data_IF_684052517748
#
_entry.id   IF_684052517748
#
_cell.length_a   1.000
_cell.length_b   1.000
_cell.length_c   1.000
_cell.angle_alpha   90.00
_cell.angle_beta   90.00
_cell.angle_gamma   90.00
#
_symmetry.space_group_name_H-M   'P 1'
#
loop_
_entity.id
_entity.type
_entity.pdbx_description
1 polymer ?
#
# COMPACT_ATOMS: atom_id res chain seq x y z
N UNK A 1 2.69 -12.81 -20.62
CA UNK A 1 2.13 -12.17 -19.70
C UNK A 1 2.39 -10.53 -19.59
N UNK A 2 2.07 -9.50 -19.55
CA UNK A 2 2.30 -8.17 -19.26
C UNK A 2 3.21 -7.32 -18.00
N UNK A 3 3.92 -6.99 -17.57
CA UNK A 3 4.86 -6.88 -16.17
C UNK A 3 3.70 -6.59 -15.58
N UNK A 4 2.43 -6.04 -15.91
CA UNK A 4 1.58 -5.09 -14.86
C UNK A 4 0.76 -6.30 -14.72
N UNK A 5 0.72 -7.68 -15.34
CA UNK A 5 -0.42 -8.45 -14.98
C UNK A 5 0.02 -9.26 -13.72
N UNK A 6 1.70 -9.67 -14.21
CA UNK A 6 2.54 -10.43 -13.28
C UNK A 6 2.49 -9.32 -11.89
N UNK A 7 2.82 -8.26 -11.82
CA UNK A 7 2.97 -7.63 -10.32
C UNK A 7 1.56 -7.52 -9.51
N UNK A 8 0.79 -7.70 -11.14
CA UNK A 8 -0.73 -7.37 -10.16
C UNK A 8 -1.27 -8.68 -9.76
N UNK A 9 -1.00 -9.69 -10.46
CA UNK A 9 -0.80 -11.45 -9.94
C UNK A 9 0.29 -11.38 -8.48
N UNK A 10 1.10 -10.69 -8.06
CA UNK A 10 1.68 -10.84 -7.12
C UNK A 10 1.34 -9.97 -5.66
N UNK A 11 1.15 -8.96 -6.05
CA UNK A 11 0.49 -7.53 -4.83
C UNK A 11 -1.04 -8.04 -5.01
N UNK A 12 -1.96 -8.97 -5.21
CA UNK A 12 -3.20 -9.31 -5.05
C UNK A 12 -3.13 -10.79 -3.85
N UNK A 13 -1.91 -11.36 -4.85
CA UNK A 13 -1.99 -12.50 -4.00
C UNK A 13 -1.25 -12.65 -2.34
N UNK A 14 -0.34 -11.46 -2.00
CA UNK A 14 -0.27 -10.68 -1.27
C UNK A 14 -1.38 -9.68 -0.17
N UNK A 15 -2.07 -9.82 -0.95
CA UNK A 15 -3.87 -9.17 -0.06
C UNK A 15 -3.88 -7.73 -0.78
N UNK A 16 -3.60 -7.40 -1.28
CA UNK A 16 -3.95 -5.87 -2.16
C UNK A 16 -4.98 -6.31 -2.98
N UNK A 17 -5.99 -5.53 -2.91
CA UNK A 17 -7.29 -5.42 -3.76
C UNK A 17 -6.60 -4.98 -5.24
N UNK A 18 -7.05 -5.38 -6.20
CA UNK A 18 -7.02 -5.09 -7.49
C UNK A 18 -8.20 -4.55 -8.27
N UNK A 19 -7.98 -3.35 -8.59
CA UNK A 19 -9.44 -2.93 -8.98
C UNK A 19 -9.54 -2.08 -10.30
N UNK A 20 -10.68 -1.80 -11.36
CA UNK A 20 -10.93 -1.54 -12.38
C UNK A 20 -9.85 -1.94 -13.24
N UNK A 21 -9.63 -3.26 -13.64
CA UNK A 21 -8.99 -4.49 -14.43
C UNK A 21 -9.43 -5.51 -15.05
N UNK A 22 -9.70 -5.93 -16.44
CA UNK A 22 -10.69 -7.06 -16.45
C UNK A 22 -10.69 -7.92 -16.41
N UNK A 23 -9.20 -8.53 -15.74
CA UNK A 23 -8.34 -9.71 -14.85
C UNK A 23 -8.96 -9.88 -13.58
N UNK A 24 -9.34 -8.57 -12.88
CA UNK A 24 -9.85 -8.44 -11.69
C UNK A 24 -11.41 -7.71 -11.03
N UNK A 25 -12.43 -8.65 -12.12
CA UNK A 25 -14.12 -8.40 -11.96
C UNK A 25 -14.22 -6.63 -12.42
N UNK A 26 -13.09 -6.55 -13.38
CA UNK A 26 -13.56 -5.75 -15.19
C UNK A 26 -13.62 -4.29 -14.41
N UNK A 27 -14.39 -3.47 -15.39
CA UNK A 27 -14.10 -2.04 -15.52
C UNK A 27 -15.53 -1.35 -15.04
N UNK A 28 -15.39 0.07 -14.11
CA UNK A 28 -16.15 0.24 -13.78
C UNK A 28 -17.23 1.31 -15.07
N UNK A 29 -18.14 0.89 -15.73
CA UNK A 29 -19.09 1.33 -16.65
C UNK A 29 -19.38 2.84 -16.21
N UNK A 30 -19.05 3.56 -17.75
CA UNK A 30 -18.94 5.14 -17.14
C UNK A 30 -17.88 5.98 -16.49
N UNK A 31 -17.90 5.22 -15.90
CA UNK A 31 -16.10 6.12 -15.35
C UNK A 31 -14.92 5.77 -16.59
N UNK A 32 -14.75 5.20 -17.44
CA UNK A 32 -13.98 4.69 -18.34
C UNK A 32 -14.48 3.89 -19.45
N UNK A 33 -13.83 4.93 -20.96
CA UNK A 33 -14.41 4.78 -22.12
C UNK A 33 -13.63 3.24 -22.32
N UNK A 34 -14.42 2.15 -23.48
CA UNK A 34 -13.32 1.07 -23.84
C UNK A 34 -12.30 1.73 -24.60
N UNK A 35 -12.37 2.87 -25.01
CA UNK A 35 -10.36 3.44 -25.68
C UNK A 35 -9.27 3.04 -24.27
N UNK A 36 -10.28 3.67 -23.12
CA UNK A 36 -9.25 3.72 -21.88
C UNK A 36 -8.42 2.56 -21.86
N UNK A 37 -7.12 2.88 -21.16
CA UNK A 37 -6.22 2.03 -20.78
C UNK A 37 -6.51 0.86 -19.70
N UNK A 38 -7.67 1.02 -19.01
CA UNK A 38 -8.25 0.13 -17.69
C UNK A 38 -9.05 -0.45 -18.26
N UNK A 39 -10.07 -0.48 -19.63
CA UNK A 39 -10.44 -1.52 -20.47
C UNK A 39 -9.57 -2.28 -21.03
N UNK A 40 -8.38 -1.67 -21.56
CA UNK A 40 -7.81 -2.44 -22.10
C UNK A 40 -6.80 -3.48 -21.60
N UNK A 41 -7.11 -3.46 -20.27
CA UNK A 41 -5.88 -4.30 -19.65
C UNK A 41 -4.56 -3.76 -19.25
N UNK A 42 -4.63 -2.59 -19.23
CA UNK A 42 -2.91 -1.48 -19.04
C UNK A 42 -3.05 -0.69 -18.10
N UNK A 43 -4.30 -0.65 -17.33
CA UNK A 43 -3.93 0.32 -16.67
C UNK A 43 -4.65 -0.54 -14.66
N UNK A 44 -4.84 -0.39 -13.51
CA UNK A 44 -5.31 -1.07 -12.18
C UNK A 44 -5.04 0.08 -11.28
N UNK A 45 -6.66 -0.19 -10.84
CA UNK A 45 -6.22 0.58 -9.58
C UNK A 45 -5.84 0.01 -8.11
N UNK A 46 -5.25 -0.07 -7.46
CA UNK A 46 -4.82 -0.76 -6.28
C UNK A 46 -4.95 0.12 -4.82
N UNK A 47 -5.75 -0.91 -4.15
CA UNK A 47 -6.39 -0.34 -2.91
C UNK A 47 -6.36 -1.28 -1.87
N UNK A 48 -6.28 -0.69 -0.59
CA UNK A 48 -6.26 -1.73 0.83
C UNK A 48 -7.06 -1.34 1.28
N UNK A 49 -7.70 -2.43 2.33
CA UNK A 49 -9.10 -2.46 2.87
C UNK A 49 -10.21 -1.66 2.08
N UNK A 50 -11.39 -1.27 3.27
CA UNK A 50 -12.67 -1.11 2.00
C UNK A 50 -12.01 0.55 1.40
N UNK A 51 -13.03 0.87 0.55
CA UNK A 51 -13.07 2.40 -0.37
C UNK A 51 -12.39 3.63 0.88
N UNK A 52 -11.85 4.47 0.33
CA UNK A 52 -11.49 5.59 1.29
C UNK A 52 -10.05 5.04 2.44
N UNK A 53 -9.65 3.91 1.92
CA UNK A 53 -7.77 4.12 2.93
C UNK A 53 -7.84 4.86 4.43
N UNK A 54 -8.18 4.34 5.27
CA UNK A 54 -7.89 4.68 6.60
C UNK A 54 -6.60 5.56 6.87
N UNK A 55 -6.16 6.51 7.26
CA UNK A 55 -4.68 6.87 7.16
C UNK A 55 -3.42 6.29 7.64
N UNK A 56 -4.30 4.80 8.44
CA UNK A 56 -2.89 4.29 9.01
C UNK A 56 -2.53 2.78 7.84
N UNK A 57 -3.60 2.78 7.02
CA UNK A 57 -3.54 2.04 5.82
C UNK A 57 -2.18 2.57 4.80
N UNK A 58 -2.42 4.01 4.62
CA UNK A 58 -1.26 4.61 3.81
C UNK A 58 -0.02 3.95 3.34
N UNK A 59 0.80 3.39 4.32
CA UNK A 59 2.03 2.99 4.34
C UNK A 59 2.04 2.07 3.24
N UNK A 60 1.08 1.17 3.85
CA UNK A 60 0.70 -0.38 2.62
C UNK A 60 0.54 0.38 0.95
N UNK A 61 0.20 0.85 1.07
CA UNK A 61 -0.26 1.65 -0.60
C UNK A 61 1.09 2.72 -1.02
N UNK A 62 1.55 3.11 -0.07
CA UNK A 62 3.14 3.69 -0.68
C UNK A 62 4.06 3.08 -0.26
N UNK A 63 4.20 1.88 0.36
CA UNK A 63 4.83 0.63 -0.24
C UNK A 63 5.15 0.19 -1.57
N UNK A 64 3.89 -0.13 -1.94
CA UNK A 64 3.19 -1.34 -3.14
C UNK A 64 3.37 0.00 -4.19
N UNK A 65 2.98 1.35 -4.14
CA UNK A 65 3.38 2.38 -5.16
C UNK A 65 5.31 2.25 -5.53
N UNK A 66 5.95 2.07 -4.57
CA UNK A 66 7.57 2.00 -4.15
C UNK A 66 8.00 0.53 -5.17
N UNK A 67 7.31 -0.20 -4.86
CA UNK A 67 7.32 -1.64 -5.62
C UNK A 67 7.16 -2.24 -6.89
N UNK A 68 5.93 -1.34 -7.28
CA UNK A 68 5.53 -0.89 -9.13
C UNK A 68 6.81 -0.14 -9.52
N UNK A 69 7.23 0.99 -9.35
CA UNK A 69 8.13 1.63 -9.73
C UNK A 69 9.19 0.87 -9.73
N UNK A 70 9.84 0.24 -8.75
CA UNK A 70 11.18 -0.80 -8.90
C UNK A 70 10.79 -1.98 -10.06
N UNK A 71 9.31 -2.35 -10.15
CA UNK A 71 9.10 -3.36 -11.13
C UNK A 71 9.39 -2.62 -12.81
N UNK A 72 9.42 -1.82 -12.61
CA UNK A 72 9.26 -0.79 -14.19
C UNK A 72 8.35 -0.60 -14.91
N UNK A 73 6.85 -0.17 -13.74
CA UNK A 73 5.61 0.22 -13.85
C UNK A 73 5.24 2.12 -13.76
N UNK A 74 4.58 2.62 -14.11
CA UNK A 74 4.46 4.15 -14.22
C UNK A 74 3.30 4.05 -13.01
N UNK A 75 3.60 4.62 -12.14
CA UNK A 75 2.73 4.83 -10.52
C UNK A 75 1.50 6.25 -10.93
N UNK A 76 0.70 6.80 -10.68
CA UNK A 76 0.29 8.12 -11.81
C UNK A 76 -1.16 8.61 -10.69
N UNK A 77 -1.17 8.10 -9.18
CA UNK A 77 -2.02 8.79 -7.97
C UNK A 77 -1.40 8.51 -6.62
N UNK A 78 -1.04 9.40 -6.13
CA UNK A 78 -1.34 9.54 -4.45
C UNK A 78 -1.53 10.74 -3.84
N UNK A 79 -2.71 11.12 -3.64
CA UNK A 79 -2.74 12.55 -2.85
C UNK A 79 -2.06 13.05 -2.01
N UNK A 80 -1.04 12.06 -0.90
CA UNK A 80 -0.43 12.88 0.00
C UNK A 80 1.17 12.48 -0.44
N UNK A 81 1.56 13.29 -1.63
CA UNK A 81 2.80 13.64 -2.03
C UNK A 81 4.13 13.23 -2.15
N UNK A 82 4.63 13.65 -2.98
CA UNK A 82 6.18 13.34 -3.06
C UNK A 82 6.95 11.71 -3.76
N UNK A 83 6.07 11.36 -5.05
CA UNK A 83 6.98 10.72 -5.60
C UNK A 83 7.25 11.32 -6.90
N UNK A 84 8.86 11.55 -7.40
CA UNK A 84 8.66 12.41 -8.70
C UNK A 84 7.98 11.57 -10.13
N UNK A 85 7.27 10.92 -9.66
CA UNK A 85 6.46 10.15 -10.91
C UNK A 85 5.06 10.94 -11.22
N UNK A 86 4.88 12.19 -11.02
CA UNK A 86 3.93 12.69 -11.88
C UNK A 86 4.06 12.82 -13.33
N UNK A 87 4.01 11.99 -13.99
CA UNK A 87 3.99 11.92 -15.63
C UNK A 87 2.75 11.81 -15.84
N UNK A 88 2.00 13.48 -16.52
CA UNK A 88 0.77 13.66 -17.16
C UNK A 88 0.51 12.53 -17.74
N UNK A 89 -1.27 12.56 -17.98
CA UNK A 89 -1.99 11.80 -18.56
C UNK A 89 -1.03 10.91 -19.89
N UNK A 90 -0.78 12.52 -20.70
CA UNK A 90 -0.16 12.22 -22.53
C UNK A 90 0.71 11.46 -22.49
N UNK A 91 1.71 10.77 -21.92
CA UNK A 91 2.75 9.75 -21.99
C UNK A 91 2.61 8.31 -21.93
N UNK A 92 1.54 7.91 -21.37
CA UNK A 92 1.41 6.35 -20.65
C UNK A 92 1.62 5.16 -21.33
N UNK A 93 1.93 3.99 -20.57
CA UNK A 93 2.53 2.77 -21.02
C UNK A 93 1.67 2.38 -19.54
N UNK A 94 2.02 0.95 -19.70
CA UNK A 94 1.27 0.31 -18.13
C UNK A 94 1.30 0.61 -16.93
N UNK A 95 0.69 1.17 -16.43
CA UNK A 95 0.39 1.89 -15.31
C UNK A 95 -0.67 1.56 -14.16
N UNK A 96 -0.65 2.04 -12.70
CA UNK A 96 -1.21 2.07 -11.31
C UNK A 96 -1.88 3.11 -10.93
N UNK A 97 -3.07 3.33 -10.69
CA UNK A 97 -3.74 4.44 -9.53
C UNK A 97 -3.58 3.56 -8.17
N UNK A 98 -3.04 4.25 -6.87
CA UNK A 98 -3.38 3.87 -5.74
C UNK A 98 -3.94 4.71 -4.66
N UNK A 99 -4.98 4.64 -4.34
CA UNK A 99 -6.18 5.28 -3.31
C UNK A 99 -5.78 5.25 -1.91
N UNK A 100 -4.88 6.34 -1.33
CA UNK A 100 -4.89 7.04 -0.40
C UNK A 100 -6.15 7.31 0.05
N UNK A 101 -7.33 7.89 0.11
CA UNK A 101 -8.19 8.28 0.91
C UNK A 101 -9.40 8.53 -0.05
N UNK A 102 -10.74 9.04 0.33
CA UNK A 102 -11.75 9.27 -0.65
C UNK A 102 -12.03 10.89 -1.36
N UNK A 103 -11.96 10.78 -2.78
CA UNK A 103 -11.72 12.18 -3.84
C UNK A 103 -12.72 12.98 -2.94
N UNK A 104 -14.12 12.76 -2.42
CA UNK A 104 -15.20 13.68 -1.84
C UNK A 104 -14.59 14.22 -0.28
N UNK A 105 -14.14 13.70 0.72
CA UNK A 105 -13.85 14.03 1.73
C UNK A 105 -12.49 15.50 1.51
N UNK A 106 -12.04 15.29 0.27
CA UNK A 106 -11.73 16.97 -0.20
C UNK A 106 -11.90 17.96 -0.66
N UNK A 107 -13.35 17.78 -1.37
CA UNK A 107 -14.01 18.91 -1.68
C UNK A 107 -14.95 19.70 -0.57
N UNK A 108 -14.97 19.27 0.49
CA UNK A 108 -15.99 19.35 1.99
C UNK A 108 -15.49 21.45 2.12
N UNK A 109 -16.15 22.13 1.72
CA UNK A 109 -16.26 23.46 2.50
C UNK A 109 -15.88 23.70 3.14
N UNK A 110 -14.81 24.22 3.77
CA UNK A 110 -14.35 24.70 5.50
C UNK A 110 -13.33 24.11 6.25
N UNK A 111 -12.61 23.00 5.46
CA UNK A 111 -11.35 22.43 6.86
C UNK A 111 -9.98 22.37 6.08
N UNK A 112 -9.04 23.29 6.79
CA UNK A 112 -7.55 22.98 7.24
C UNK A 112 -6.64 23.18 6.02
N UNK A 113 -6.86 24.07 5.33
CA UNK A 113 -5.69 24.61 4.75
C UNK A 113 -4.58 25.34 4.83
N UNK A 114 -4.46 24.97 6.30
CA UNK A 114 -2.99 25.15 7.00
C UNK A 114 -2.50 23.87 6.61
N UNK A 115 -3.00 22.89 7.03
CA UNK A 115 -2.33 21.48 6.87
C UNK A 115 -2.29 21.09 5.65
N UNK A 116 -2.72 21.60 4.89
CA UNK A 116 -2.37 21.55 3.14
C UNK A 116 -1.09 22.24 2.71
N UNK A 117 -1.23 23.98 3.84
CA UNK A 117 -0.06 24.92 3.48
C UNK A 117 1.40 24.19 3.84
N UNK A 118 0.72 23.92 5.08
CA UNK A 118 1.77 23.03 5.78
C UNK A 118 2.88 22.66 4.86
N UNK A 119 2.12 21.07 4.55
CA UNK A 119 3.16 20.57 3.65
C UNK A 119 3.34 20.90 2.41
N UNK A 120 2.87 22.12 1.85
CA UNK A 120 3.23 22.47 0.78
C UNK A 120 4.52 23.37 1.04
N UNK A 121 5.00 23.95 2.16
CA UNK A 121 5.53 24.90 2.19
C UNK A 121 7.03 24.03 2.95
N UNK A 122 6.88 22.97 3.88
CA UNK A 122 8.09 22.15 4.23
C UNK A 122 8.41 20.90 2.88
N UNK A 123 7.98 21.29 1.81
CA UNK A 123 8.48 20.58 0.79
C UNK A 123 10.29 20.57 0.70
N UNK A 124 10.48 19.26 0.99
CA UNK A 124 12.12 18.94 0.79
C UNK A 124 12.43 18.89 -0.72
N UNK A 125 13.42 20.08 -1.34
CA UNK A 125 13.22 20.12 -2.82
C UNK A 125 14.94 18.84 -3.56
N UNK A 126 14.66 17.87 -2.41
CA UNK A 126 15.74 17.07 -2.41
C UNK A 126 15.08 15.74 -1.66
N UNK A 127 15.25 14.60 -2.11
CA UNK A 127 15.06 13.08 -1.75
C UNK A 127 15.52 12.63 -0.36
N UNK A 128 14.72 13.70 0.61
CA UNK A 128 14.52 13.30 1.96
C UNK A 128 13.54 12.13 2.22
N UNK A 129 13.84 11.03 2.48
CA UNK A 129 13.02 10.13 3.06
C UNK A 129 12.16 11.04 3.67
N UNK A 130 10.69 10.72 3.36
CA UNK A 130 9.42 10.79 4.36
C UNK A 130 9.66 9.89 5.66
N UNK A 131 9.70 10.24 6.03
CA UNK A 131 9.65 9.62 7.84
C UNK A 131 8.05 9.96 7.82
N UNK A 132 7.34 8.85 7.71
CA UNK A 132 5.87 8.96 7.73
C UNK A 132 5.78 8.84 9.23
N UNK A 133 5.69 9.87 10.33
CA UNK A 133 5.43 10.07 11.54
C UNK A 133 3.99 9.90 11.79
N UNK A 134 3.82 8.35 11.67
CA UNK A 134 2.30 7.22 11.68
C UNK A 134 2.54 6.70 13.12
N UNK A 135 1.74 7.31 14.06
CA UNK A 135 1.73 6.58 15.51
C UNK A 135 0.95 5.16 15.35
N UNK A 136 1.49 4.51 14.70
CA UNK A 136 0.90 3.00 14.47
C UNK A 136 1.37 2.34 16.07
N UNK A 137 -0.01 1.76 16.65
CA UNK A 137 -0.02 0.76 18.16
C UNK A 137 0.98 0.11 17.88
N UNK A 138 1.73 -0.27 19.32
CA UNK A 138 2.13 -1.67 19.66
C UNK A 138 1.35 -2.63 19.40
N UNK A 139 1.62 -3.53 18.41
CA UNK A 139 0.41 -4.70 18.99
C UNK A 139 1.07 -5.65 18.70
N UNK A 140 0.26 -7.01 19.72
CA UNK A 140 1.15 -8.02 20.01
C UNK A 140 -0.30 -9.13 20.12
N UNK A 141 0.35 -10.75 19.83
CA UNK A 141 -0.92 -11.57 19.59
C UNK A 141 -2.29 -11.51 20.92
N UNK A 142 -3.13 -11.34 20.62
CA UNK A 142 -3.91 -11.43 21.30
C UNK A 142 -5.22 -9.89 21.19
N UNK A 143 -4.65 -9.01 20.69
CA UNK A 143 -4.93 -7.46 19.96
C UNK A 143 -5.27 -7.63 18.76
N UNK A 144 -6.21 -6.62 18.87
CA UNK A 144 -7.46 -6.83 17.54
C UNK A 144 -7.76 -4.98 16.99
N UNK A 145 -8.31 -5.03 15.68
CA UNK A 145 -8.39 -3.49 15.25
C UNK A 145 -7.33 -3.39 13.94
N UNK A 146 -7.50 -2.21 13.25
CA UNK A 146 -7.12 -1.70 12.37
C UNK A 146 -5.25 -1.44 12.08
N UNK A 147 -4.51 -1.32 13.44
CA UNK A 147 -3.55 -1.68 13.33
C UNK A 147 -2.90 -3.34 13.34
N UNK A 148 -3.53 -3.96 13.34
CA UNK A 148 -3.48 -5.42 13.32
C UNK A 148 -3.80 -5.51 11.85
N UNK A 149 -4.63 -5.04 11.51
CA UNK A 149 -5.10 -5.25 10.19
C UNK A 149 -3.51 -5.11 9.17
N UNK A 150 -3.33 -3.98 9.57
CA UNK A 150 -1.72 -3.37 9.03
C UNK A 150 -0.66 -4.52 9.15
N UNK A 151 -0.77 -4.55 10.07
CA UNK A 151 0.31 -5.75 10.28
C UNK A 151 0.56 -6.88 8.94
N UNK A 152 -1.04 -7.14 9.24
CA UNK A 152 -1.62 -8.09 8.49
C UNK A 152 -1.01 -8.34 7.16
N UNK A 153 -1.24 -7.21 6.71
CA UNK A 153 -1.39 -6.64 5.36
C UNK A 153 0.47 -6.55 4.70
N UNK A 154 1.26 -5.87 5.30
CA UNK A 154 2.09 -5.13 5.77
C UNK A 154 3.23 -7.15 5.66
N UNK A 155 2.75 -7.84 6.29
CA UNK A 155 3.32 -8.91 6.83
C UNK A 155 3.23 -9.92 5.27
N UNK A 156 2.11 -9.69 4.62
CA UNK A 156 1.54 -10.44 3.19
C UNK A 156 2.37 -9.72 2.63
N UNK A 157 2.73 -8.62 2.26
CA UNK A 157 3.40 -8.16 0.88
C UNK A 157 4.77 -8.23 1.34
N UNK A 158 5.44 -8.52 2.68
CA UNK A 158 6.67 -9.03 2.60
C UNK A 158 6.66 -10.40 2.53
N UNK A 159 5.51 -11.23 2.24
CA UNK A 159 5.55 -12.73 1.94
C UNK A 159 5.87 -13.56 3.21
N UNK A 160 5.74 -12.94 4.39
CA UNK A 160 6.45 -13.16 5.75
C UNK A 160 5.65 -14.79 6.10
N UNK A 161 4.26 -14.61 5.92
CA UNK A 161 3.47 -15.72 6.15
C UNK A 161 3.72 -17.07 5.61
N UNK A 162 4.35 -16.37 3.68
CA UNK A 162 4.76 -17.92 3.18
C UNK A 162 6.14 -18.14 3.81
N UNK A 163 6.43 -17.34 3.72
CA UNK A 163 8.04 -17.97 4.58
C UNK A 163 7.79 -18.69 5.72
N UNK A 164 6.79 -18.40 6.75
CA UNK A 164 6.97 -18.94 7.73
C UNK A 164 5.62 -20.39 7.82
N UNK A 165 5.55 -20.58 6.59
CA UNK A 165 4.75 -22.17 6.43
C UNK A 165 3.14 -21.62 6.96
N UNK A 166 2.77 -20.20 6.82
CA UNK A 166 1.33 -20.23 7.14
C UNK A 166 0.57 -19.68 6.07
N UNK A 167 0.82 -19.59 4.90
CA UNK A 167 0.15 -19.25 3.63
C UNK A 167 0.38 -17.36 3.86
N UNK A 168 -0.68 -17.07 3.18
CA UNK A 168 -1.42 -15.70 3.65
C UNK A 168 -2.21 -15.15 4.27
N UNK A 169 -2.26 -14.41 5.21
CA UNK A 169 -2.79 -14.02 6.40
C UNK A 169 -4.29 -13.44 5.76
N UNK A 170 -4.94 -13.58 6.91
CA UNK A 170 -6.16 -13.08 6.44
C UNK A 170 -6.16 -11.47 6.94
N UNK A 171 -6.75 -10.45 6.69
CA UNK A 171 -6.84 -9.09 7.29
C UNK A 171 -8.14 -9.16 8.00
N UNK A 172 -8.37 -9.84 8.92
CA UNK A 172 -9.57 -10.09 9.94
C UNK A 172 -9.24 -9.50 11.28
N UNK A 173 -8.16 -8.42 11.27
CA UNK A 173 -8.18 -7.13 12.49
C UNK A 173 -7.48 -8.47 13.72
N UNK A 174 -7.61 -9.32 13.50
CA UNK A 174 -7.17 -10.09 14.76
C UNK A 174 -5.77 -10.80 14.86
N UNK A 175 -4.69 -10.75 15.69
CA UNK A 175 -3.58 -11.37 16.14
C UNK A 175 -3.63 -12.63 16.63
N UNK A 176 -3.63 -13.38 15.96
CA UNK A 176 -3.70 -14.63 15.98
C UNK A 176 -2.60 -15.39 15.87
N UNK A 177 -2.19 -16.65 16.09
CA UNK A 177 -1.09 -17.73 15.76
C UNK A 177 -0.18 -17.58 14.74
N UNK A 178 -0.98 -17.29 13.19
CA UNK A 178 -0.73 -16.86 12.17
C UNK A 178 0.27 -15.72 12.00
N UNK A 179 -0.26 -14.70 12.24
CA UNK A 179 0.15 -13.29 12.23
C UNK A 179 1.05 -13.64 13.55
N UNK A 180 1.44 -14.13 14.69
CA UNK A 180 2.56 -13.86 15.08
C UNK A 180 3.84 -14.73 14.77
N UNK A 181 3.59 -15.83 14.28
CA UNK A 181 4.37 -17.06 13.55
C UNK A 181 5.09 -16.14 12.10
N UNK A 182 4.05 -15.44 11.38
CA UNK A 182 4.53 -14.58 10.26
C UNK A 182 5.36 -13.06 10.59
N UNK A 183 4.73 -12.57 12.01
CA UNK A 183 5.98 -11.55 12.57
C UNK A 183 7.21 -12.23 13.31
N UNK A 184 7.48 -12.92 13.56
CA UNK A 184 8.70 -13.78 13.96
C UNK A 184 9.75 -13.96 12.99
N UNK A 185 8.74 -14.31 12.04
CA UNK A 185 9.66 -14.97 10.74
C UNK A 185 10.11 -13.12 10.34
N UNK A 186 9.30 -12.45 9.87
CA UNK A 186 9.98 -11.17 9.67
C UNK A 186 10.55 -10.51 10.52
N UNK A 187 10.83 -10.13 11.50
CA UNK A 187 11.41 -10.30 12.73
C UNK A 187 13.05 -11.09 12.44
N UNK A 188 12.72 -12.12 12.36
CA UNK A 188 14.35 -13.33 12.20
C UNK A 188 15.10 -12.59 10.91
N UNK A 189 14.05 -12.39 9.75
CA UNK A 189 14.61 -11.95 8.50
C UNK A 189 15.56 -11.00 8.46
N UNK A 190 15.18 -9.87 9.09
CA UNK A 190 15.86 -8.79 9.25
C UNK A 190 16.27 -8.07 10.42
N UNK A 191 16.83 -9.63 11.01
CA UNK A 191 18.08 -9.64 12.27
C UNK A 191 17.72 -8.57 13.21
N UNK A 192 16.28 -8.37 13.52
CA UNK A 192 15.85 -7.25 14.57
C UNK A 192 15.54 -8.80 16.08
N UNK A 193 15.06 -7.83 16.95
CA UNK A 193 14.90 -8.64 18.09
C UNK A 193 13.18 -9.59 17.77
N UNK A 194 13.32 -10.95 17.82
CA UNK A 194 12.67 -11.57 18.09
C UNK A 194 11.14 -11.76 18.65
N UNK A 195 10.55 -10.70 19.35
CA UNK A 195 9.98 -11.17 20.27
C UNK A 195 8.41 -11.31 20.18
N UNK A 196 8.00 -11.32 19.03
CA UNK A 196 6.68 -11.27 18.80
C UNK A 196 5.69 -10.04 18.91
N UNK A 197 6.37 -9.19 19.06
CA UNK A 197 5.24 -7.49 18.94
C UNK A 197 5.95 -7.02 18.06
N UNK A 198 4.79 -6.01 17.49
CA UNK A 198 5.05 -5.15 16.65
C UNK A 198 5.24 -3.98 16.96
N UNK A 199 6.61 -3.92 17.48
CA UNK A 199 7.19 -2.50 18.13
C UNK A 199 7.87 -1.70 17.52
N UNK A 200 8.47 -0.27 17.45
CA UNK A 200 9.42 0.18 16.74
C UNK A 200 10.29 -0.14 15.63
N UNK A 201 10.86 -1.09 15.69
CA UNK A 201 12.24 -1.50 14.88
C UNK A 201 11.39 -2.53 13.93
N UNK A 202 10.61 -3.56 14.64
CA UNK A 202 9.43 -4.18 13.64
C UNK A 202 8.50 -3.20 12.44
N UNK A 203 7.69 -2.07 13.09
CA UNK A 203 7.44 -0.64 12.00
C UNK A 203 8.42 -0.53 10.58
N UNK A 204 9.05 0.01 11.16
CA UNK A 204 10.57 0.42 10.45
C UNK A 204 10.44 -0.27 9.67
N UNK A 205 11.15 -1.54 9.85
CA UNK A 205 11.43 -2.69 8.58
C UNK A 205 10.26 -3.38 7.62
N UNK A 206 9.26 -2.93 8.79
CA UNK A 206 7.98 -3.87 7.86
C UNK A 206 7.57 -2.77 6.39
N UNK A 207 8.25 -1.02 6.73
CA UNK A 207 7.19 0.22 5.86
C UNK A 207 8.44 0.63 5.16
N UNK A 208 9.81 0.65 5.94
CA UNK A 208 10.61 1.42 4.84
C UNK A 208 11.57 -0.07 3.60
N UNK A 209 11.70 -1.26 4.00
CA UNK A 209 12.50 -1.77 3.56
C UNK A 209 11.49 -2.58 1.51
N UNK A 210 11.85 -2.11 0.86
CA UNK A 210 10.88 -2.49 -0.66
C UNK A 210 11.91 -4.09 -0.72
N UNK A 211 11.31 -5.36 -0.47
CA UNK A 211 12.05 -6.26 -1.42
C UNK A 211 12.66 -6.20 -2.28
N UNK A 212 13.80 -6.59 -2.26
CA UNK A 212 14.84 -6.61 -3.58
C UNK A 212 14.18 -7.40 -5.16
#
# INVERSE_FOLDING_TARGET
MSRLLTYLAAVHARGLRVAEHPAYGGVTKGAHTSSSYHYKGRAADLNFGAPGTPPEERPVLLWAARLADAAGLNVIYTPHRVHPIAKTAAAHRDHLHVDDGPIQAYKAPGRDDALYARILSERPTTTQEVTVNVTIGKVRKGDTGPDVRLLQGVLNVHGAGVAAGVGVLALDDDFGDKTDKALRAHQTAHKIDVDGVAGADSWRTLLEDVPA
#
